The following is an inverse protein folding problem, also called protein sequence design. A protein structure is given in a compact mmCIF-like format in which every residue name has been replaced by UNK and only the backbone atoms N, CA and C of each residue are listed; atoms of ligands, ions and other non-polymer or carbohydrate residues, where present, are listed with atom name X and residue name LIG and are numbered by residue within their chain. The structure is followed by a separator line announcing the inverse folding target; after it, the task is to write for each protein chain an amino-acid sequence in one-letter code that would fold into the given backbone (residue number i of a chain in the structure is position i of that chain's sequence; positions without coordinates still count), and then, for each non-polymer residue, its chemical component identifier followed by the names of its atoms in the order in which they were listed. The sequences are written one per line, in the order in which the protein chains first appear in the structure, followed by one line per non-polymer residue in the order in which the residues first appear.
data_IF_385802884870
#
_entry.id   IF_385802884870
#
_cell.length_a   1.000
_cell.length_b   1.000
_cell.length_c   1.000
_cell.angle_alpha   90.00
_cell.angle_beta   90.00
_cell.angle_gamma   90.00
#
_symmetry.space_group_name_H-M   'P 1'
#
loop_
_entity.id
_entity.type
_entity.pdbx_description
1 polymer ?
#
# COMPACT_ATOMS: atom_id res chain seq x y z
N UNK A 1 24.73 -8.33 8.94
CA UNK A 1 24.49 -6.63 8.30
C UNK A 1 23.52 -5.97 8.52
N UNK A 2 23.40 -4.83 8.59
CA UNK A 2 22.61 -4.13 9.92
C UNK A 2 22.19 -2.42 8.28
N UNK A 3 21.52 -1.51 9.35
CA UNK A 3 21.72 -0.38 8.60
C UNK A 3 22.62 0.39 9.02
N UNK A 4 23.42 -0.10 9.99
CA UNK A 4 24.23 0.93 10.87
C UNK A 4 25.63 -0.04 10.18
N UNK A 5 26.02 -0.92 9.48
CA UNK A 5 26.93 -1.36 8.55
C UNK A 5 27.19 -0.76 7.07
N UNK A 6 25.95 0.01 6.99
CA UNK A 6 26.14 0.40 5.38
C UNK A 6 26.20 1.83 5.39
N UNK A 7 26.33 2.27 6.83
CA UNK A 7 26.75 3.43 7.32
C UNK A 7 25.53 4.45 8.20
N UNK A 8 24.42 4.29 7.91
CA UNK A 8 23.43 5.10 8.32
C UNK A 8 23.04 5.04 9.55
N UNK A 9 22.62 6.51 10.11
CA UNK A 9 22.55 6.92 11.63
C UNK A 9 20.96 6.18 12.14
N UNK A 10 20.94 5.60 12.24
CA UNK A 10 19.14 5.14 12.85
C UNK A 10 19.02 5.70 14.32
N UNK A 11 17.87 6.36 14.34
CA UNK A 11 17.10 7.09 15.78
C UNK A 11 16.35 5.75 16.52
N UNK A 12 15.42 5.32 15.55
CA UNK A 12 14.52 4.41 16.25
C UNK A 12 14.55 3.10 15.16
N UNK A 13 14.03 2.19 15.97
CA UNK A 13 13.28 0.94 14.97
C UNK A 13 12.52 0.39 15.55
N UNK A 14 10.97 0.10 15.41
CA UNK A 14 10.07 0.23 15.59
C UNK A 14 9.04 -1.56 14.62
N UNK A 15 8.49 -2.67 15.67
CA UNK A 15 8.11 -3.39 14.78
C UNK A 15 7.05 -2.80 14.78
N UNK A 16 6.69 -3.47 13.50
CA UNK A 16 4.42 -3.07 13.50
C UNK A 16 4.55 -4.37 13.89
N UNK A 17 3.59 -4.87 14.95
CA UNK A 17 2.57 -5.82 15.87
C UNK A 17 1.98 -6.90 14.34
N UNK A 18 2.60 -8.13 14.56
CA UNK A 18 1.81 -9.23 13.80
C UNK A 18 2.14 -8.81 11.73
N UNK A 19 3.08 -8.24 11.35
CA UNK A 19 3.41 -7.87 10.22
C UNK A 19 4.65 -7.60 9.97
N UNK A 20 5.13 -8.46 9.15
CA UNK A 20 6.70 -8.48 8.68
C UNK A 20 7.35 -6.93 7.80
N UNK A 21 7.09 -5.90 9.28
CA UNK A 21 7.27 -4.43 8.41
C UNK A 21 8.19 -3.83 9.73
N UNK A 22 9.18 -3.41 9.67
CA UNK A 22 9.75 -2.30 10.22
C UNK A 22 9.58 -0.81 10.33
N UNK A 23 9.15 -0.23 11.08
CA UNK A 23 9.35 1.33 10.63
C UNK A 23 10.30 1.82 11.40
N UNK A 24 11.29 2.66 10.35
CA UNK A 24 12.94 3.02 10.70
C UNK A 24 12.62 4.61 10.80
N UNK A 25 13.53 5.22 12.12
CA UNK A 25 13.74 6.41 12.11
C UNK A 25 14.76 6.89 11.94
N UNK A 26 15.80 7.91 10.84
CA UNK A 26 16.50 7.89 10.54
C UNK A 26 16.92 9.35 11.44
N UNK A 27 18.06 9.39 11.64
CA UNK A 27 18.73 11.16 11.94
C UNK A 27 18.61 12.12 11.07
N UNK A 28 19.37 11.55 9.86
CA UNK A 28 19.61 12.80 8.71
C UNK A 28 18.41 12.60 7.84
N UNK A 29 18.14 13.30 7.04
CA UNK A 29 16.76 13.69 6.00
C UNK A 29 18.12 12.91 4.36
N UNK A 30 19.01 13.49 4.17
CA UNK A 30 20.14 12.86 3.46
C UNK A 30 19.94 11.27 3.12
N UNK A 31 20.11 10.67 4.50
CA UNK A 31 20.17 9.25 4.32
C UNK A 31 19.10 8.63 3.56
N UNK A 32 17.67 9.39 3.80
CA UNK A 32 16.70 8.76 3.58
C UNK A 32 16.19 8.69 2.08
N UNK A 33 17.08 9.93 1.42
CA UNK A 33 17.08 9.99 -0.29
C UNK A 33 17.62 8.68 -0.66
N UNK A 34 18.94 8.36 -0.11
CA UNK A 34 19.66 7.72 -0.08
C UNK A 34 19.35 6.32 -0.27
N UNK A 35 18.93 5.83 1.06
CA UNK A 35 18.23 4.48 1.32
C UNK A 35 17.13 4.37 -0.21
N UNK A 36 16.42 5.41 0.01
CA UNK A 36 15.54 5.17 -0.99
C UNK A 36 15.80 5.16 -2.38
N UNK A 37 16.78 5.52 -2.77
CA UNK A 37 17.39 5.43 -3.89
C UNK A 37 17.92 4.05 -4.05
N UNK A 38 19.19 3.39 -2.86
CA UNK A 38 19.32 2.25 -2.81
C UNK A 38 18.25 1.36 -3.04
N UNK A 39 18.41 0.26 -4.27
CA UNK A 39 17.17 -0.79 -4.62
C UNK A 39 17.64 -2.05 -3.67
N UNK A 40 19.26 -2.29 -3.51
CA UNK A 40 19.79 -3.14 -3.19
C UNK A 40 20.16 -3.46 -1.82
N UNK A 41 19.41 -2.68 -0.65
CA UNK A 41 19.66 -2.95 0.68
C UNK A 41 19.36 -4.57 0.92
N UNK A 42 20.52 -5.54 1.48
CA UNK A 42 20.47 -6.85 2.19
C UNK A 42 20.28 -6.23 3.38
N UNK A 43 19.56 -7.05 3.99
CA UNK A 43 19.51 -7.15 5.80
C UNK A 43 19.21 -8.89 5.98
N UNK A 44 20.74 -9.44 6.56
CA UNK A 44 21.15 -10.74 6.46
C UNK A 44 20.59 -11.36 5.35
N UNK A 45 20.73 -12.14 5.17
CA UNK A 45 20.44 -12.98 3.42
C UNK A 45 19.69 -12.75 2.84
N UNK A 46 18.21 -11.51 3.51
CA UNK A 46 17.27 -10.82 2.25
C UNK A 46 17.31 -9.97 1.53
N UNK A 47 16.64 -9.97 0.82
CA UNK A 47 16.90 -8.17 -0.20
C UNK A 47 15.32 -7.64 0.72
N UNK A 48 15.23 -6.14 0.98
CA UNK A 48 14.87 -5.70 1.78
C UNK A 48 13.86 -4.72 0.62
N UNK A 49 12.64 -4.32 0.85
CA UNK A 49 12.10 -3.59 -0.07
C UNK A 49 11.92 -2.14 0.62
N UNK A 50 12.43 -1.13 0.49
CA UNK A 50 12.06 0.24 1.32
C UNK A 50 11.34 0.66 0.78
N UNK A 51 9.87 1.20 1.39
CA UNK A 51 9.25 2.66 1.23
C UNK A 51 8.73 3.79 2.48
N UNK A 52 8.84 4.70 1.77
CA UNK A 52 8.75 5.91 2.46
C UNK A 52 7.39 5.75 3.33
N UNK A 53 7.74 5.97 4.79
CA UNK A 53 6.63 6.03 5.96
C UNK A 53 5.84 7.13 5.72
N UNK A 54 4.17 7.02 6.12
CA UNK A 54 3.09 8.30 5.96
C UNK A 54 2.37 8.12 7.02
N UNK A 55 2.71 9.15 7.77
CA UNK A 55 1.55 9.23 9.30
C UNK A 55 -0.15 9.22 9.06
N UNK A 56 -0.35 9.56 7.85
CA UNK A 56 -1.99 9.12 7.82
C UNK A 56 -1.95 7.76 7.46
N UNK A 57 -1.13 6.68 7.44
CA UNK A 57 -1.00 5.36 7.29
C UNK A 57 -0.38 4.78 8.28
N UNK A 58 -1.41 3.70 8.46
CA UNK A 58 -0.30 2.50 9.37
C UNK A 58 0.13 1.43 8.75
N UNK A 59 -0.01 1.24 7.24
CA UNK A 59 0.18 0.00 6.38
C UNK A 59 0.68 0.58 5.02
N UNK A 60 1.44 -0.09 4.26
CA UNK A 60 1.98 0.17 2.95
C UNK A 60 1.05 0.62 2.06
N UNK A 61 1.51 0.58 0.86
CA UNK A 61 1.19 1.26 -0.10
C UNK A 61 0.21 0.48 -0.80
N UNK A 62 0.01 -0.78 -1.00
CA UNK A 62 -0.51 -2.16 -1.81
C UNK A 62 -2.03 -1.61 -0.73
N UNK A 63 -2.66 -1.19 -0.18
CA UNK A 63 -3.86 -1.68 0.69
C UNK A 63 -5.04 -0.63 -0.09
N UNK A 64 -4.78 0.18 -1.03
CA UNK A 64 -6.29 0.78 -1.79
C UNK A 64 -6.85 -0.87 -2.11
N UNK A 65 -7.72 -1.43 -0.75
CA UNK A 65 -8.48 -2.17 -1.19
C UNK A 65 -9.74 -2.50 -1.26
N UNK A 66 -10.43 -2.17 -2.73
CA UNK A 66 -11.74 -2.25 -2.92
C UNK A 66 -12.13 -3.27 -2.42
N UNK A 67 -13.29 -3.56 -2.05
CA UNK A 67 -13.68 -4.90 -1.45
C UNK A 67 -14.07 -5.79 -2.34
N UNK A 68 -13.19 -6.89 -2.95
CA UNK A 68 -14.00 -7.40 -4.07
C UNK A 68 -15.77 -8.34 -4.28
N UNK A 69 -16.41 -8.26 -2.68
CA UNK A 69 -17.50 -8.61 -2.41
C UNK A 69 -18.56 -7.49 -2.87
N UNK A 70 -18.23 -5.96 -2.30
CA UNK A 70 -19.77 -5.25 -2.24
C UNK A 70 -18.86 -4.08 -3.18
N UNK A 71 -17.78 -3.84 -3.41
CA UNK A 71 -16.89 -2.85 -3.99
C UNK A 71 -16.48 -1.16 -3.52
N UNK A 72 -17.29 -1.43 -2.66
CA UNK A 72 -16.78 -0.51 -1.73
C UNK A 72 -15.30 -0.27 -1.06
N UNK A 73 -15.21 1.03 -0.87
CA UNK A 73 -14.05 1.34 0.07
C UNK A 73 -13.48 0.87 1.35
N UNK A 74 -12.13 1.04 1.71
CA UNK A 74 -11.53 1.19 2.88
C UNK A 74 -12.01 -0.65 3.87
N UNK A 75 -12.39 -1.44 2.71
CA UNK A 75 -12.45 -2.79 3.85
C UNK A 75 -11.85 -4.00 3.17
N UNK A 76 -11.58 -5.39 3.19
CA UNK A 76 -11.37 -6.41 2.33
C UNK A 76 -12.66 -7.66 2.70
N UNK A 77 -12.21 -8.02 1.60
CA UNK A 77 -14.01 -9.46 1.91
C UNK A 77 -14.34 -9.79 3.30
N UNK A 78 -13.16 -10.21 3.92
CA UNK A 78 -13.40 -10.71 5.40
C UNK A 78 -13.84 -10.14 6.29
N UNK A 79 -13.98 -8.43 5.95
CA UNK A 79 -14.62 -7.27 7.03
C UNK A 79 -15.49 -6.99 6.23
N UNK A 80 -16.51 -7.34 5.42
CA UNK A 80 -17.40 -6.91 4.61
C UNK A 80 -18.64 -6.77 5.49
N UNK A 81 -19.36 -5.71 5.76
CA UNK A 81 -20.59 -5.87 6.29
C UNK A 81 -21.87 -6.54 5.26
N UNK A 82 -21.78 -6.40 4.01
CA UNK A 82 -22.34 -7.37 2.99
C UNK A 82 -22.16 -8.49 3.12
N UNK A 83 -23.32 -9.31 3.53
CA UNK A 83 -23.51 -10.63 3.61
C UNK A 83 -23.95 -11.48 2.12
N UNK A 84 -23.78 -10.96 1.02
CA UNK A 84 -24.39 -11.47 -0.46
C UNK A 84 -23.15 -10.02 -1.44
N UNK A 85 -22.50 -10.86 -2.32
CA UNK A 85 -21.91 -10.56 -3.34
C UNK A 85 -22.49 -9.67 -4.26
N UNK A 86 -21.66 -8.47 -4.34
CA UNK A 86 -22.82 -7.56 -5.68
C UNK A 86 -22.00 -7.85 -6.67
N UNK A 87 -22.42 -7.24 -7.94
CA UNK A 87 -22.40 -7.42 -9.03
C UNK A 87 -21.61 -6.13 -9.77
N UNK A 88 -20.45 -6.43 -10.31
CA UNK A 88 -19.35 -5.18 -10.70
C UNK A 88 -20.30 -4.02 -11.84
N UNK A 89 -21.42 -4.59 -12.44
CA UNK A 89 -21.49 -3.70 -13.67
C UNK A 89 -23.01 -2.98 -13.32
N UNK A 90 -23.60 -3.89 -12.40
CA UNK A 90 -25.00 -3.07 -11.92
C UNK A 90 -25.37 -2.34 -10.61
N UNK A 91 -24.07 -2.96 -9.49
CA UNK A 91 -24.36 -2.60 -8.64
C UNK A 91 -24.97 -3.54 -7.46
N UNK A 92 -26.28 -4.17 -8.20
CA UNK A 92 -27.23 -5.30 -7.52
C UNK A 92 -26.64 -6.38 -6.40
N UNK A 93 -27.16 -6.64 -5.59
CA UNK A 93 -27.04 -7.89 -4.78
C UNK A 93 -27.09 -9.26 -5.70
N UNK A 94 -27.03 -10.36 -5.47
CA UNK A 94 -27.68 -11.52 -5.61
C UNK A 94 -27.49 -11.73 -7.59
N UNK A 95 -27.29 -10.87 -8.32
CA UNK A 95 -27.00 -11.27 -9.88
C UNK A 95 -25.38 -11.66 -9.53
N UNK A 96 -25.25 -12.94 -10.18
CA UNK A 96 -23.35 -12.72 -11.09
C UNK A 96 -23.38 -11.74 -11.92
N UNK A 97 -22.17 -12.00 -11.91
CA UNK A 97 -21.75 -11.16 -13.35
C UNK A 97 -22.06 -11.45 -14.68
N UNK A 98 -21.44 -12.77 -14.68
CA UNK A 98 -21.86 -14.12 -15.77
C UNK A 98 -23.05 -13.73 -16.58
N UNK A 99 -23.89 -13.57 -15.35
CA UNK A 99 -25.85 -13.43 -15.45
C UNK A 99 -26.55 -12.49 -16.34
N UNK A 100 -25.17 -11.23 -16.32
CA UNK A 100 -25.72 -9.82 -16.63
C UNK A 100 -25.92 -9.47 -17.99
N UNK A 101 -27.07 -10.17 -18.60
CA UNK A 101 -27.03 -9.77 -19.71
C UNK A 101 -27.04 -8.35 -20.68
N UNK A 102 -26.29 -7.28 -20.05
CA UNK A 102 -25.86 -6.04 -20.37
C UNK A 102 -24.22 -5.59 -19.93
N UNK A 103 -23.67 -6.99 -20.02
CA UNK A 103 -22.56 -7.19 -19.42
C UNK A 103 -21.20 -6.04 -20.25
N UNK A 104 -21.93 -6.38 -21.52
CA UNK A 104 -21.49 -5.74 -22.96
C UNK A 104 -21.78 -4.34 -23.28
N UNK A 105 -22.87 -3.66 -22.46
CA UNK A 105 -23.46 -2.60 -22.86
C UNK A 105 -22.85 -0.99 -21.81
N UNK A 106 -21.73 -0.56 -22.11
CA UNK A 106 -21.35 0.54 -21.34
C UNK A 106 -22.30 1.18 -20.63
N UNK A 107 -23.49 1.47 -21.33
CA UNK A 107 -24.67 2.64 -21.53
C UNK A 107 -25.33 1.78 -20.16
N UNK A 108 -25.49 0.89 -19.76
CA UNK A 108 -26.27 -0.11 -18.96
C UNK A 108 -25.30 -0.21 -17.61
N UNK A 109 -23.93 -0.19 -17.68
CA UNK A 109 -22.97 -0.23 -16.36
C UNK A 109 -23.42 1.30 -15.60
N UNK A 110 -23.31 0.75 -14.12
CA UNK A 110 -23.33 1.50 -12.94
C UNK A 110 -22.83 1.68 -11.40
N UNK A 111 -21.64 2.58 -12.14
CA UNK A 111 -20.47 2.13 -10.19
C UNK A 111 -21.39 2.25 -9.11
N UNK A 112 -21.21 1.38 -8.61
CA UNK A 112 -21.31 1.29 -6.66
C UNK A 112 -21.44 2.58 -6.09
N UNK A 113 -19.63 3.13 -6.50
CA UNK A 113 -19.32 4.31 -5.70
C UNK A 113 -19.74 5.65 -6.31
N UNK A 114 -20.14 5.79 -7.71
CA UNK A 114 -20.44 6.98 -8.35
C UNK A 114 -21.63 6.96 -8.83
N UNK A 115 -22.26 6.47 -9.24
CA UNK A 115 -23.53 5.65 -9.88
C UNK A 115 -23.09 6.17 -11.19
N UNK A 116 -22.35 6.74 -12.70
CA UNK A 116 -21.83 6.85 -13.28
C UNK A 116 -21.60 6.34 -14.45
N UNK A 117 -21.75 5.89 -15.57
CA UNK A 117 -21.51 4.63 -16.22
C UNK A 117 -20.17 3.98 -16.83
N UNK A 118 -19.93 3.59 -15.57
CA UNK A 118 -18.59 2.45 -16.19
C UNK A 118 -18.47 1.13 -15.05
N UNK A 119 -17.42 0.64 -15.16
CA UNK A 119 -17.79 -0.66 -13.93
C UNK A 119 -17.26 -0.50 -12.71
N UNK A 120 -17.54 -0.93 -11.52
CA UNK A 120 -17.47 -0.53 -10.14
C UNK A 120 -15.95 -0.18 -10.18
N UNK A 121 -15.05 -0.98 -10.88
CA UNK A 121 -13.84 -1.25 -10.71
C UNK A 121 -12.84 -0.25 -11.88
N UNK A 122 -13.68 0.46 -12.42
CA UNK A 122 -12.81 1.30 -13.14
C UNK A 122 -11.87 2.70 -12.15
N UNK A 123 -10.69 3.02 -12.93
CA UNK A 123 -9.66 3.60 -12.07
C UNK A 123 -10.44 4.92 -12.97
N UNK A 124 -10.86 5.17 -13.70
CA UNK A 124 -11.15 6.33 -13.62
C UNK A 124 -12.89 6.57 -13.29
N UNK A 125 -13.35 6.04 -12.12
CA UNK A 125 -14.34 6.93 -11.02
C UNK A 125 -13.36 7.92 -10.00
N UNK A 126 -13.92 9.16 -10.06
CA UNK A 126 -13.76 10.42 -9.52
C UNK A 126 -13.54 9.93 -7.95
N UNK A 127 -15.00 8.93 -7.73
CA UNK A 127 -14.38 8.50 -5.61
C UNK A 127 -13.45 7.82 -5.75
N UNK A 128 -13.19 7.32 -6.66
CA UNK A 128 -11.27 6.20 -6.08
C UNK A 128 -10.69 7.02 -6.67
N UNK A 129 -10.35 8.03 -7.89
CA UNK A 129 -9.70 8.63 -7.95
C UNK A 129 -9.39 10.14 -6.73
N UNK A 130 -10.42 10.58 -6.34
CA UNK A 130 -10.32 11.66 -5.22
C UNK A 130 -9.94 11.29 -3.30
N UNK A 131 -10.21 9.48 -3.91
CA UNK A 131 -9.99 8.78 -2.32
C UNK A 131 -8.70 8.51 -2.31
N UNK A 132 -8.05 8.31 -3.79
CA UNK A 132 -6.56 8.09 -3.94
C UNK A 132 -5.54 9.27 -3.36
N UNK A 133 -5.89 10.29 -4.18
CA UNK A 133 -5.26 11.82 -4.20
C UNK A 133 -5.55 11.97 -2.68
N UNK A 134 -6.14 11.62 -2.02
CA UNK A 134 -6.21 12.25 -0.43
C UNK A 134 -5.56 11.02 0.38
N UNK A 135 -5.52 10.11 -0.29
CA UNK A 135 -4.48 9.23 0.65
C UNK A 135 -3.08 8.96 -0.11
N UNK A 136 -2.67 10.48 -0.66
CA UNK A 136 -1.57 10.98 -1.55
C UNK A 136 -0.87 9.70 -2.06
N UNK A 137 -1.78 9.60 -2.72
CA UNK A 137 -1.16 8.36 -4.17
C UNK A 137 -1.53 9.47 -5.50
N UNK A 138 -1.03 9.94 -5.74
CA UNK A 138 -0.56 10.16 -7.53
C UNK A 138 -1.12 9.37 -8.17
N UNK A 139 -2.37 9.45 -9.08
CA UNK A 139 -2.19 8.59 -9.92
C UNK A 139 -0.56 9.33 -11.25
N UNK A 140 -0.29 8.35 -11.83
CA UNK A 140 0.48 8.47 -12.68
C UNK A 140 -0.40 8.94 -14.46
N UNK A 141 -0.68 9.39 -14.32
CA UNK A 141 -0.94 10.59 -15.68
C UNK A 141 0.04 9.56 -16.75
N UNK A 142 -0.84 8.85 -18.47
CA UNK A 142 0.00 7.85 -18.94
C UNK A 142 1.16 7.77 -18.89
N UNK A 143 1.71 6.25 -19.00
CA UNK A 143 2.70 5.71 -19.37
C UNK A 143 3.74 6.20 -19.29
N UNK A 144 5.05 5.93 -18.40
CA UNK A 144 6.55 5.96 -18.81
C UNK A 144 6.62 7.35 -17.91
N UNK A 145 7.71 6.25 -16.57
CA UNK A 145 8.71 6.88 -15.71
C UNK A 145 8.49 7.86 -14.96
N UNK A 146 9.22 7.93 -13.94
CA UNK A 146 9.42 9.20 -12.41
C UNK A 146 7.97 9.45 -11.72
N UNK A 147 7.68 8.85 -10.43
CA UNK A 147 7.72 9.26 -9.41
C UNK A 147 8.29 9.06 -8.02
N UNK A 148 9.44 9.50 -8.13
CA UNK A 148 10.28 9.36 -7.31
C UNK A 148 10.33 10.65 -6.45
N UNK A 149 10.45 11.56 -7.06
CA UNK A 149 10.47 12.84 -6.83
C UNK A 149 10.20 13.43 -5.36
N UNK A 150 8.36 13.50 -5.80
CA UNK A 150 7.98 13.87 -4.66
C UNK A 150 7.18 13.01 -3.14
N UNK A 151 7.65 11.52 -3.54
CA UNK A 151 7.66 10.65 -2.52
C UNK A 151 8.59 10.81 -1.95
N UNK A 152 9.63 10.47 -1.94
CA UNK A 152 10.86 10.91 -1.45
C UNK A 152 11.25 12.56 -1.05
N UNK A 153 10.84 13.99 -1.02
CA UNK A 153 9.99 14.85 -0.21
C UNK A 153 9.51 15.08 0.66
N UNK A 154 7.93 14.26 0.91
CA UNK A 154 7.41 13.65 2.09
C UNK A 154 8.21 12.92 2.88
N UNK A 155 8.70 11.79 2.04
CA UNK A 155 9.53 10.68 3.46
C UNK A 155 10.63 11.69 4.25
N UNK A 156 11.63 12.53 3.31
CA UNK A 156 12.88 13.12 4.03
C UNK A 156 12.32 14.43 4.79
N UNK A 157 10.62 15.05 4.81
CA UNK A 157 10.51 16.15 5.79
C UNK A 157 9.60 14.82 7.31
N UNK A 158 9.88 13.87 7.03
CA UNK A 158 9.48 12.86 8.06
C UNK A 158 10.61 12.02 9.10
N UNK A 159 11.25 11.65 8.12
CA UNK A 159 12.52 11.00 8.26
C UNK A 159 12.40 9.29 8.65
N UNK A 160 11.14 9.07 8.39
CA UNK A 160 10.64 7.74 8.92
C UNK A 160 10.80 6.82 7.20
N UNK A 161 10.88 5.64 7.44
CA UNK A 161 10.43 4.68 6.26
C UNK A 161 10.17 3.21 7.22
N UNK A 162 9.86 3.15 5.75
CA UNK A 162 9.27 1.40 6.16
C UNK A 162 10.47 -0.10 5.61
N UNK A 163 10.44 -0.91 6.06
CA UNK A 163 11.39 -1.75 5.76
C UNK A 163 10.42 -3.27 5.72
N UNK A 164 10.42 -3.93 4.75
CA UNK A 164 9.49 -4.73 3.96
C UNK A 164 10.33 -6.08 4.22
N UNK A 165 10.34 -6.75 5.37
CA UNK A 165 10.96 -8.07 5.50
C UNK A 165 10.09 -9.33 4.72
N UNK A 166 11.09 -9.91 3.93
CA UNK A 166 10.18 -11.46 3.70
C UNK A 166 9.37 -12.15 4.93
N UNK A 167 8.42 -12.92 3.94
CA UNK A 167 7.88 -13.79 5.43
C UNK A 167 8.10 -14.60 5.79
N UNK A 168 9.38 -15.22 5.22
CA UNK A 168 9.89 -16.89 6.01
C UNK A 168 10.18 -16.33 7.23
N UNK A 169 9.52 -17.22 8.04
CA UNK A 169 9.29 -17.33 9.65
C UNK A 169 10.37 -17.59 10.53
N UNK A 170 11.22 -18.10 9.87
CA UNK A 170 12.49 -18.06 10.58
C UNK A 170 13.09 -17.43 11.06
N UNK A 171 13.26 -15.86 9.89
CA UNK A 171 14.36 -14.97 10.06
C UNK A 171 13.26 -14.10 10.58
N UNK A 172 11.94 -13.84 11.36
CA UNK A 172 11.20 -12.90 11.89
C UNK A 172 11.92 -12.95 13.10
N UNK A 173 11.57 -14.56 13.79
CA UNK A 173 12.13 -14.65 15.26
C UNK A 173 13.63 -14.45 15.56
N UNK A 174 14.30 -14.48 14.54
CA UNK A 174 16.30 -14.36 14.89
C UNK A 174 15.90 -11.98 14.59
N UNK A 175 15.40 -11.90 13.54
CA UNK A 175 15.20 -10.50 14.00
C UNK A 175 14.67 -9.81 15.02
N UNK A 176 13.34 -10.57 15.30
CA UNK A 176 12.82 -9.55 16.45
C UNK A 176 13.90 -9.85 17.95
N UNK A 177 14.58 -11.38 18.17
CA UNK A 177 15.70 -11.63 19.15
C UNK A 177 16.48 -10.39 19.00
N UNK A 178 16.73 -9.77 17.51
CA UNK A 178 17.98 -8.85 17.82
C UNK A 178 17.76 -7.64 17.68
N UNK A 179 16.54 -7.16 18.15
CA UNK A 179 15.96 -6.08 17.79
C UNK A 179 15.62 -5.57 19.78
N UNK A 180 15.07 -6.92 19.76
CA UNK A 180 14.39 -6.46 21.40
C UNK A 180 15.97 -6.57 22.45
N UNK A 181 16.98 -6.93 22.16
CA UNK A 181 18.06 -7.02 22.88
C UNK A 181 18.75 -5.43 22.76
N UNK A 182 18.03 -4.44 22.31
CA UNK A 182 18.54 -2.97 21.54
C UNK A 182 18.11 -1.85 22.14
N UNK A 183 16.42 -2.40 22.68
CA UNK A 183 15.44 -1.76 23.39
C UNK A 183 15.96 -1.84 24.53
#
# INVERSE_FOLDING_TARGET
ETLEDYGYQIQKVKQLHKMPLVKVLLFKTEDVVKILKDNDIQIGYSMVKVEPFDKDKSRPKSHFKKCRKCYRLNHIVLECPRKRKVSKYCGLANREAAKYRHKNNPSKRKCVLCRKQHPSDSLQCDVIRKSREKLGRCIPEEEGISTNSNQIKCAAATKELFLMLPKDNKYQMEMKARIDLRN
#
